data_IF_920826323955
#
_entry.id   IF_920826323955
#
_cell.length_a   1.000
_cell.length_b   1.000
_cell.length_c   1.000
_cell.angle_alpha   90.00
_cell.angle_beta   90.00
_cell.angle_gamma   90.00
#
_symmetry.space_group_name_H-M   'P 1'
#
loop_
_entity.id
_entity.type
_entity.pdbx_description
1 polymer ?
#
# COMPACT_ATOMS: atom_id res chain seq x y z
N UNK A 1 -10.53 -2.81 3.64
CA UNK A 1 -9.34 -3.60 4.64
C UNK A 1 -8.80 -2.32 5.14
N UNK A 2 -8.98 -1.29 6.11
CA UNK A 2 -8.13 -0.34 6.26
C UNK A 2 -6.53 -0.95 6.98
N UNK A 3 -5.37 0.01 6.59
CA UNK A 3 -4.53 -0.55 7.50
C UNK A 3 -4.40 -0.80 8.92
N UNK A 4 -5.46 -0.01 9.83
CA UNK A 4 -5.62 0.27 11.25
C UNK A 4 -6.30 -1.38 11.56
N UNK A 5 -7.17 -1.70 10.76
CA UNK A 5 -7.99 -2.43 10.98
C UNK A 5 -6.91 -3.89 11.03
N UNK A 6 -6.21 -4.43 10.04
CA UNK A 6 -5.22 -4.91 9.50
C UNK A 6 -4.20 -5.03 10.64
N UNK A 7 -3.97 -4.24 11.00
CA UNK A 7 -2.78 -4.09 11.96
C UNK A 7 -2.88 -4.82 13.32
N UNK A 8 -4.42 -4.59 13.73
CA UNK A 8 -4.69 -5.71 14.47
C UNK A 8 -4.84 -7.06 14.96
N UNK A 9 -4.60 -7.41 13.84
CA UNK A 9 -4.73 -8.51 13.08
C UNK A 9 -2.67 -9.57 13.79
N UNK A 10 -1.96 -8.46 13.32
CA UNK A 10 -0.63 -8.82 13.56
C UNK A 10 -0.14 -9.28 14.99
N UNK A 11 0.98 -9.94 15.10
CA UNK A 11 1.80 -10.42 16.46
C UNK A 11 2.39 -8.83 17.05
N UNK A 12 2.65 -8.58 18.03
CA UNK A 12 2.84 -7.38 18.94
C UNK A 12 4.14 -6.41 18.20
N UNK A 13 5.15 -7.36 17.34
CA UNK A 13 6.11 -6.59 16.77
C UNK A 13 5.59 -5.98 15.25
N UNK A 14 5.33 -6.54 14.62
CA UNK A 14 4.41 -5.91 13.64
C UNK A 14 3.90 -4.53 13.83
N UNK A 15 2.97 -5.14 14.78
CA UNK A 15 2.15 -3.90 15.07
C UNK A 15 3.05 -2.65 15.51
N UNK A 16 3.83 -3.00 16.36
CA UNK A 16 4.87 -1.30 16.84
C UNK A 16 5.95 -0.78 15.76
N UNK A 17 5.91 -1.80 14.77
CA UNK A 17 6.96 -1.16 13.44
C UNK A 17 5.78 -0.28 12.11
N UNK A 18 4.35 -0.80 12.60
CA UNK A 18 3.61 0.08 11.71
C UNK A 18 2.70 1.14 12.80
N UNK A 19 2.60 1.36 13.76
CA UNK A 19 2.13 2.26 14.87
C UNK A 19 3.66 3.55 15.11
N UNK A 20 4.87 3.01 14.93
CA UNK A 20 6.01 3.65 14.48
C UNK A 20 6.28 4.65 13.29
N UNK A 21 5.57 4.08 11.83
CA UNK A 21 5.33 4.20 10.65
C UNK A 21 6.69 3.28 10.13
N UNK A 22 6.73 2.96 8.57
CA UNK A 22 7.32 2.84 7.64
C UNK A 22 8.59 3.53 7.73
N UNK A 23 9.79 3.37 7.66
CA UNK A 23 10.90 4.50 7.14
C UNK A 23 10.99 4.29 5.53
N UNK A 24 11.73 5.14 5.25
CA UNK A 24 11.72 5.38 3.57
C UNK A 24 12.35 4.25 2.64
N UNK A 25 13.08 3.46 3.23
CA UNK A 25 13.21 2.00 2.49
C UNK A 25 12.34 1.01 2.07
N UNK A 26 11.52 1.09 2.93
CA UNK A 26 9.99 -0.19 3.05
C UNK A 26 9.28 0.91 2.02
N UNK A 27 8.82 2.01 2.74
CA UNK A 27 7.65 2.57 1.46
C UNK A 27 8.41 2.76 -0.09
N UNK A 28 9.65 3.14 -0.24
CA UNK A 28 9.91 3.06 -1.60
C UNK A 28 9.65 1.44 -2.17
N UNK A 29 9.64 0.44 -1.96
CA UNK A 29 9.28 -0.79 -2.41
C UNK A 29 7.53 -0.79 -2.56
N UNK A 30 7.07 -0.50 -1.52
CA UNK A 30 5.69 -0.56 -1.68
C UNK A 30 4.91 0.37 -2.77
N UNK A 31 6.05 1.59 -2.58
CA UNK A 31 5.23 2.17 -4.00
C UNK A 31 5.76 1.98 -5.31
N UNK A 32 7.00 1.37 -5.53
CA UNK A 32 7.34 0.69 -6.99
C UNK A 32 6.40 -0.94 -7.03
N UNK A 33 5.58 -1.59 -5.66
CA UNK A 33 5.10 -2.69 -6.09
C UNK A 33 3.98 -2.14 -6.35
N UNK A 34 3.60 -1.41 -5.61
CA UNK A 34 2.16 -0.77 -6.31
C UNK A 34 2.21 -0.06 -7.79
N UNK A 35 2.94 0.27 -8.19
CA UNK A 35 3.20 0.83 -9.81
C UNK A 35 3.06 -0.60 -10.69
N UNK A 36 3.67 -1.20 -10.05
CA UNK A 36 4.24 -2.66 -10.91
C UNK A 36 2.98 -3.66 -11.27
N UNK A 37 2.39 -3.66 -10.14
CA UNK A 37 0.90 -4.16 -10.06
C UNK A 37 -0.55 -3.07 -10.77
N UNK A 38 0.25 -2.04 -11.12
CA UNK A 38 -1.05 -1.45 -12.14
C UNK A 38 -0.82 -1.45 -13.36
N UNK A 39 0.71 -2.05 -13.63
CA UNK A 39 1.15 -2.16 -15.08
C UNK A 39 1.17 -3.52 -15.21
N UNK A 40 0.57 -4.47 -14.65
CA UNK A 40 0.20 -5.72 -15.03
C UNK A 40 -1.06 -6.52 -15.77
N UNK A 41 -1.90 -5.24 -15.87
CA UNK A 41 -2.92 -5.75 -16.70
C UNK A 41 -4.02 -6.40 -15.89
N UNK A 42 -4.02 -7.22 -15.22
CA UNK A 42 -4.92 -8.03 -13.85
C UNK A 42 -5.53 -7.10 -13.04
N UNK A 43 -6.26 -5.88 -13.13
CA UNK A 43 -7.36 -5.41 -12.48
C UNK A 43 -7.60 -4.37 -11.91
N UNK A 44 -6.83 -3.31 -12.17
CA UNK A 44 -7.37 -1.77 -12.02
C UNK A 44 -6.87 -0.97 -12.83
N UNK A 45 -6.68 -1.43 -13.93
CA UNK A 45 -6.28 -0.05 -15.39
C UNK A 45 -7.27 1.11 -15.09
N UNK A 46 -8.49 0.85 -14.51
CA UNK A 46 -9.42 1.99 -14.85
C UNK A 46 -9.59 3.26 -13.69
N UNK A 47 -8.94 3.25 -12.57
CA UNK A 47 -9.13 4.08 -11.38
C UNK A 47 -8.34 4.88 -11.35
N UNK A 48 -7.45 5.18 -12.20
CA UNK A 48 -6.35 6.12 -12.35
C UNK A 48 -6.49 7.21 -13.53
N UNK A 49 -7.16 6.72 -14.53
CA UNK A 49 -8.09 7.51 -15.47
C UNK A 49 -8.91 8.45 -15.14
N UNK A 50 -9.80 8.30 -14.05
CA UNK A 50 -10.45 8.77 -13.91
C UNK A 50 -10.62 10.09 -12.65
N UNK A 51 -9.34 10.23 -11.89
CA UNK A 51 -9.01 11.02 -10.79
C UNK A 51 -7.97 12.03 -11.79
N UNK A 52 -7.72 11.85 -12.75
CA UNK A 52 -6.58 13.10 -13.59
C UNK A 52 -7.51 13.84 -14.72
N UNK A 53 -8.74 13.76 -14.53
CA UNK A 53 -9.52 14.67 -15.05
C UNK A 53 -10.00 15.74 -14.36
N UNK A 54 -9.85 16.50 -13.68
CA UNK A 54 -10.24 17.35 -12.70
C UNK A 54 -8.64 18.09 -12.84
#
# INVERSE_FOLDING_TARGET
>A
MSTDELVKLFPARACRRFQRGLKRKPMALIKKLRKASFHCGHGKAYLFDKVSSV
#
